data_IF_693259015819
#
_entry.id   IF_693259015819
#
_cell.length_a   1.000
_cell.length_b   1.000
_cell.length_c   1.000
_cell.angle_alpha   90.00
_cell.angle_beta   90.00
_cell.angle_gamma   90.00
#
_symmetry.space_group_name_H-M   'P 1'
#
loop_
_entity.id
_entity.type
_entity.pdbx_description
1 polymer ?
#
# COMPACT_ATOMS: atom_id res chain seq x y z
N UNK A 1 15.48 -13.61 -8.55
CA UNK A 1 14.75 -14.87 -9.77
C UNK A 1 13.65 -15.61 -9.33
N UNK A 2 14.44 -17.05 -8.94
CA UNK A 2 13.30 -17.80 -8.69
C UNK A 2 12.25 -17.64 -7.69
N UNK A 3 12.98 -16.91 -6.19
CA UNK A 3 11.67 -16.39 -5.59
C UNK A 3 11.39 -15.45 -5.84
N UNK A 4 11.02 -14.47 -6.47
CA UNK A 4 10.45 -13.52 -7.23
C UNK A 4 9.41 -14.31 -8.01
N UNK A 5 9.72 -15.29 -9.34
CA UNK A 5 8.97 -16.37 -9.78
C UNK A 5 8.60 -16.60 -9.36
N UNK A 6 8.30 -17.70 -8.04
CA UNK A 6 7.58 -17.95 -7.04
C UNK A 6 6.44 -17.52 -6.41
N UNK A 7 6.53 -16.11 -5.73
CA UNK A 7 6.05 -14.84 -5.30
C UNK A 7 4.79 -14.58 -6.71
N UNK A 8 5.02 -14.39 -7.84
CA UNK A 8 3.86 -14.27 -8.81
C UNK A 8 3.04 -15.51 -8.57
N UNK A 9 3.51 -16.60 -8.68
CA UNK A 9 2.76 -17.61 -9.10
C UNK A 9 1.81 -18.19 -7.34
N UNK A 10 2.54 -18.12 -6.64
CA UNK A 10 1.45 -17.91 -5.60
C UNK A 10 0.54 -16.97 -5.21
N UNK A 11 0.64 -15.52 -5.71
CA UNK A 11 -0.34 -14.63 -5.70
C UNK A 11 -1.24 -14.77 -6.85
N UNK A 12 -0.81 -15.01 -8.02
CA UNK A 12 -1.78 -15.28 -8.93
C UNK A 12 -2.97 -16.68 -8.81
N UNK A 13 -2.58 -17.50 -8.01
CA UNK A 13 -3.29 -18.89 -7.44
C UNK A 13 -3.87 -18.52 -6.63
N UNK A 14 -3.89 -17.57 -5.77
CA UNK A 14 -4.77 -17.39 -4.67
C UNK A 14 -5.56 -16.01 -5.12
N UNK A 15 -5.53 -15.34 -6.24
CA UNK A 15 -6.60 -14.67 -6.31
C UNK A 15 -7.55 -15.49 -7.37
N UNK A 16 -6.95 -16.66 -7.78
CA UNK A 16 -7.78 -17.24 -8.40
C UNK A 16 -8.73 -18.24 -7.65
N UNK A 17 -8.41 -18.72 -6.37
CA UNK A 17 -9.09 -19.84 -5.84
C UNK A 17 -9.35 -19.59 -4.35
N UNK A 18 -9.16 -18.25 -3.84
CA UNK A 18 -8.94 -18.03 -2.69
C UNK A 18 -9.79 -16.88 -1.72
N UNK A 19 -9.67 -16.07 -2.95
CA UNK A 19 -10.15 -14.76 -2.70
C UNK A 19 -11.78 -14.72 -3.29
N UNK A 20 -12.74 -14.29 -2.34
CA UNK A 20 -14.33 -13.82 -2.99
C UNK A 20 -13.93 -12.24 -3.50
N UNK A 21 -14.61 -11.71 -4.11
CA UNK A 21 -14.11 -11.29 -4.97
C UNK A 21 -15.89 -10.36 -5.20
N UNK A 22 -15.31 -8.44 -5.14
CA UNK A 22 -16.50 -7.82 -5.74
C UNK A 22 -15.90 -6.89 -6.46
N UNK A 23 -16.96 -6.54 -6.96
CA UNK A 23 -16.70 -5.86 -8.50
C UNK A 23 -15.75 -4.34 -7.66
N UNK A 24 -15.03 -4.20 -8.73
CA UNK A 24 -13.71 -3.13 -8.54
C UNK A 24 -14.36 -1.63 -8.73
N UNK A 25 -15.45 -1.44 -9.40
CA UNK A 25 -15.87 -0.09 -9.57
C UNK A 25 -16.60 -0.01 -7.88
N UNK A 26 -17.07 -0.40 -7.69
CA UNK A 26 -18.07 -0.99 -6.32
C UNK A 26 -16.66 -0.29 -5.33
N UNK A 27 -16.02 -0.65 -4.81
CA UNK A 27 -14.90 -0.21 -4.20
C UNK A 27 -13.78 0.89 -4.52
N UNK A 28 -14.07 1.48 -6.13
CA UNK A 28 -13.42 2.87 -6.54
C UNK A 28 -14.50 4.08 -6.19
N UNK A 29 -15.33 3.40 -6.47
CA UNK A 29 -16.59 4.49 -6.07
C UNK A 29 -16.72 4.58 -4.57
N UNK A 30 -17.08 3.52 -3.92
CA UNK A 30 -17.21 3.88 -2.43
C UNK A 30 -15.94 4.36 -1.60
N UNK A 31 -14.38 4.45 -2.46
CA UNK A 31 -13.22 5.21 -1.85
C UNK A 31 -13.31 6.64 -2.21
N UNK A 32 -13.68 6.70 -3.43
CA UNK A 32 -14.15 7.90 -4.09
C UNK A 32 -15.17 9.20 -3.38
N UNK A 33 -16.25 8.29 -2.55
CA UNK A 33 -17.17 8.71 -1.93
C UNK A 33 -16.43 9.56 -0.07
N UNK A 34 -15.03 8.49 0.00
CA UNK A 34 -14.55 8.89 1.52
C UNK A 34 -13.64 9.87 1.07
N UNK A 35 -12.87 9.88 -0.34
CA UNK A 35 -12.14 11.59 -0.21
C UNK A 35 -12.92 12.66 -0.68
N UNK A 36 -14.00 12.40 -1.15
CA UNK A 36 -14.78 13.54 -1.38
C UNK A 36 -15.39 14.12 -0.22
N UNK A 37 -15.53 13.48 1.13
CA UNK A 37 -16.22 13.54 2.17
C UNK A 37 -15.20 14.30 2.87
N UNK A 38 -13.92 13.55 3.01
CA UNK A 38 -12.74 14.13 3.78
C UNK A 38 -12.62 15.20 3.34
N UNK A 39 -12.41 15.78 1.99
CA UNK A 39 -11.91 17.00 1.44
C UNK A 39 -13.31 18.24 2.02
N UNK A 40 -14.42 17.82 2.04
CA UNK A 40 -15.31 18.58 2.54
C UNK A 40 -15.41 19.21 3.94
N UNK A 41 -15.04 17.88 4.70
CA UNK A 41 -15.13 17.97 6.16
C UNK A 41 -13.70 18.49 6.61
N UNK A 42 -12.84 18.79 6.00
CA UNK A 42 -11.28 19.30 5.88
C UNK A 42 -11.52 20.97 5.43
N UNK A 43 -12.29 21.35 4.73
CA UNK A 43 -12.43 22.63 4.27
C UNK A 43 -11.73 22.62 3.18
N UNK A 44 -11.25 21.48 2.16
CA UNK A 44 -10.26 21.47 1.05
C UNK A 44 -8.82 21.72 1.56
N UNK A 45 -8.47 21.69 2.74
CA UNK A 45 -7.06 21.14 3.67
C UNK A 45 -6.47 19.58 2.89
N UNK A 46 -5.95 19.76 2.24
CA UNK A 46 -5.38 18.94 1.45
C UNK A 46 -4.37 17.81 2.19
N UNK A 47 -3.56 18.69 3.01
CA UNK A 47 -2.72 17.95 3.90
C UNK A 47 -3.58 17.21 4.77
N UNK A 48 -4.55 17.93 5.83
CA UNK A 48 -5.08 17.21 6.26
C UNK A 48 -5.83 15.76 6.04
N UNK A 49 -6.35 16.25 4.58
CA UNK A 49 -7.04 14.89 4.43
C UNK A 49 -6.26 13.82 3.90
N UNK A 50 -4.86 14.27 3.55
CA UNK A 50 -3.36 13.19 3.37
C UNK A 50 -3.33 12.32 4.45
N UNK A 51 -3.30 13.08 5.53
CA UNK A 51 -2.88 12.56 6.92
C UNK A 51 -4.35 11.44 7.66
N UNK A 52 -5.16 12.04 7.55
CA UNK A 52 -6.47 11.58 7.67
C UNK A 52 -6.25 9.94 6.77
N UNK A 53 -6.10 10.11 5.36
CA UNK A 53 -6.17 8.94 4.44
C UNK A 53 -5.09 7.93 5.08
N UNK A 54 -4.13 8.09 5.19
CA UNK A 54 -2.90 7.61 6.13
C UNK A 54 -2.73 7.10 7.29
N UNK A 55 -4.04 7.60 8.35
CA UNK A 55 -3.88 7.22 9.36
C UNK A 55 -5.31 5.88 8.69
N UNK A 56 -6.51 6.03 8.06
CA UNK A 56 -7.15 4.96 7.80
C UNK A 56 -6.58 3.87 7.06
N UNK A 57 -5.40 3.99 6.36
CA UNK A 57 -4.62 3.14 6.12
C UNK A 57 -4.31 2.52 7.03
N UNK A 58 -3.90 2.95 7.56
CA UNK A 58 -2.89 2.41 8.78
C UNK A 58 -3.61 0.95 9.29
N UNK A 59 -4.94 1.44 9.90
CA UNK A 59 -5.81 0.74 10.90
C UNK A 59 -6.21 -0.72 10.23
N UNK A 60 -6.66 -0.16 8.51
CA UNK A 60 -7.00 -1.12 7.64
C UNK A 60 -5.51 -2.18 7.29
N UNK A 61 -4.39 -1.76 7.15
CA UNK A 61 -3.16 -2.58 7.23
C UNK A 61 -2.86 -3.56 8.74
N UNK A 62 -3.23 -3.29 9.77
CA UNK A 62 -3.14 -3.60 10.62
C UNK A 62 -4.09 -4.98 11.12
N UNK A 63 -4.91 -5.00 10.37
CA UNK A 63 -6.44 -6.06 10.41
C UNK A 63 -5.86 -6.70 8.94
N UNK A 64 -5.82 -6.38 8.07
CA UNK A 64 -5.40 -7.25 7.03
C UNK A 64 -4.10 -8.07 6.58
N UNK A 65 -3.47 -7.72 7.43
CA UNK A 65 -1.94 -8.19 7.46
C UNK A 65 -2.26 -9.76 8.16
N UNK A 66 -3.44 -10.31 8.90
CA UNK A 66 -3.70 -11.23 9.18
C UNK A 66 -4.47 -12.40 8.34
N UNK A 67 -5.33 -11.97 7.66
CA UNK A 67 -6.20 -12.40 6.35
C UNK A 67 -4.85 -12.70 5.11
N UNK A 68 -3.92 -11.45 5.08
CA UNK A 68 -3.01 -12.10 4.07
C UNK A 68 -1.93 -13.26 4.11
N UNK A 69 -1.99 -12.93 5.43
CA UNK A 69 -0.92 -14.45 6.00
C UNK A 69 -1.25 -15.32 6.12
N UNK A 70 -2.86 -15.96 6.49
CA UNK A 70 -3.74 -17.27 6.34
C UNK A 70 -3.92 -17.24 5.02
N UNK A 71 -4.42 -16.83 4.35
CA UNK A 71 -4.25 -16.68 2.86
C UNK A 71 -3.00 -17.06 1.89
N UNK A 72 -2.09 -16.55 2.14
CA UNK A 72 -0.67 -16.27 1.46
C UNK A 72 0.41 -17.84 1.87
N UNK A 73 -0.15 -18.47 3.45
CA UNK A 73 0.24 -18.58 3.77
C UNK A 73 2.07 -18.97 3.55
N UNK A 74 2.49 -17.92 3.52
CA UNK A 74 4.10 -17.44 3.76
C UNK A 74 4.70 -17.36 5.18
N UNK A 75 5.80 -17.76 5.05
CA UNK A 75 6.58 -17.36 6.31
C UNK A 75 7.19 -16.22 6.75
N UNK A 76 7.63 -15.98 7.81
CA UNK A 76 8.81 -14.83 7.88
C UNK A 76 9.38 -14.39 6.84
N UNK A 77 9.17 -13.09 5.98
CA UNK A 77 10.60 -12.62 4.82
C UNK A 77 11.86 -12.41 5.85
N UNK A 78 12.87 -12.59 4.65
CA UNK A 78 14.29 -12.80 5.14
C UNK A 78 15.31 -11.90 5.18
N UNK A 79 14.64 -10.58 4.46
CA UNK A 79 15.09 -9.65 4.11
C UNK A 79 14.19 -8.53 3.52
N UNK A 80 14.07 -7.20 3.38
CA UNK A 80 13.64 -6.64 2.89
C UNK A 80 13.04 -6.82 1.27
N UNK A 81 14.45 -7.26 0.42
CA UNK A 81 14.12 -7.36 -0.80
C UNK A 81 12.76 -8.51 -0.89
N UNK A 82 12.44 -9.23 0.07
CA UNK A 82 11.97 -10.39 -0.43
C UNK A 82 10.54 -10.20 0.23
N UNK A 83 10.64 -8.88 1.38
CA UNK A 83 9.29 -8.60 1.66
C UNK A 83 8.44 -7.64 0.14
N UNK A 84 9.47 -6.60 -0.76
CA UNK A 84 9.05 -6.02 -1.80
C UNK A 84 8.32 -6.79 -2.81
N UNK A 85 9.14 -8.05 -2.33
CA UNK A 85 8.56 -9.45 -4.06
C UNK A 85 7.07 -9.46 -3.55
N UNK A 86 6.73 -9.71 -2.23
CA UNK A 86 5.59 -10.20 -1.41
C UNK A 86 4.62 -8.43 -1.53
N UNK A 87 4.87 -7.92 -1.67
CA UNK A 87 4.11 -6.75 -1.07
C UNK A 87 3.59 -6.83 -2.79
N UNK A 88 4.75 -6.23 -3.78
CA UNK A 88 4.27 -6.58 -5.12
C UNK A 88 3.45 -7.20 -5.88
N UNK A 89 3.94 -8.71 -5.59
CA UNK A 89 3.39 -9.91 -6.34
C UNK A 89 2.34 -11.15 -5.92
N UNK A 90 2.17 -10.43 -4.48
CA UNK A 90 1.53 -11.31 -3.72
C UNK A 90 0.37 -9.98 -3.20
N UNK A 91 0.59 -9.15 -2.06
CA UNK A 91 0.02 -8.26 -1.64
C UNK A 91 -1.18 -7.55 -2.87
N UNK A 92 -0.58 -6.81 -3.59
CA UNK A 92 -1.37 -6.07 -4.54
C UNK A 92 -2.13 -7.14 -5.15
N UNK A 93 -1.50 -7.87 -5.57
CA UNK A 93 -2.37 -9.37 -6.59
C UNK A 93 -3.76 -9.41 -5.99
N UNK A 94 -3.47 -9.62 -5.10
CA UNK A 94 -4.38 -10.55 -3.87
C UNK A 94 -5.61 -9.61 -3.50
N UNK A 95 -5.39 -8.51 -3.27
CA UNK A 95 -6.21 -7.17 -2.66
C UNK A 95 -6.87 -6.56 -3.73
N UNK A 96 -5.90 -6.08 -4.91
CA UNK A 96 -6.38 -4.85 -5.98
C UNK A 96 -5.88 -5.34 -7.28
N UNK A 97 -5.95 -6.72 -7.43
CA UNK A 97 -5.51 -7.49 -8.59
C UNK A 97 -4.27 -6.77 -9.56
N UNK A 98 -3.34 -5.94 -9.23
CA UNK A 98 -2.33 -5.20 -9.84
C UNK A 98 -0.98 -5.92 -9.63
N UNK A 99 -0.35 -5.32 -9.78
CA UNK A 99 1.45 -6.23 -9.67
C UNK A 99 2.51 -4.65 -10.05
N UNK A 100 2.59 -4.23 -9.15
CA UNK A 100 3.30 -2.64 -9.41
C UNK A 100 5.11 -3.48 -9.64
N UNK A 101 5.69 -2.64 -10.31
CA UNK A 101 6.71 -2.75 -10.61
C UNK A 101 8.11 -2.36 -9.60
N UNK A 102 8.87 -3.64 -8.60
CA UNK A 102 10.15 -2.52 -7.56
C UNK A 102 11.21 -2.21 -8.47
N UNK A 103 11.63 -0.97 -8.50
CA UNK A 103 12.44 -0.46 -8.72
C UNK A 103 12.89 0.55 -7.80
N UNK A 104 14.35 0.78 -8.27
CA UNK A 104 14.45 2.21 -7.98
C UNK A 104 15.74 1.79 -6.35
N UNK A 105 15.88 0.34 -5.87
CA UNK A 105 16.26 -0.11 -4.99
C UNK A 105 17.80 0.70 -4.78
N UNK A 106 17.68 1.65 -3.20
CA UNK A 106 19.11 2.17 -2.64
C UNK A 106 20.03 1.02 -2.44
N UNK A 107 21.50 1.59 -2.43
CA UNK A 107 22.38 0.42 -2.26
C UNK A 107 22.37 -0.45 -0.92
N UNK A 108 21.66 0.42 0.57
CA UNK A 108 21.72 -0.24 1.43
C UNK A 108 20.72 -1.57 1.64
N UNK A 109 19.94 -1.34 0.17
CA UNK A 109 18.66 -2.23 0.69
C UNK A 109 17.77 -1.60 1.57
N UNK A 110 17.83 -0.99 2.15
CA UNK A 110 16.82 -0.37 2.70
C UNK A 110 15.11 0.46 2.02
N UNK A 111 15.27 1.01 0.60
CA UNK A 111 14.63 1.55 -0.04
C UNK A 111 14.19 1.49 -1.32
N UNK A 112 13.12 0.95 -1.57
CA UNK A 112 13.19 0.74 -2.96
C UNK A 112 11.26 1.62 -3.25
N UNK A 113 11.33 1.52 -4.73
CA UNK A 113 10.07 2.35 -5.14
C UNK A 113 8.71 1.35 -5.49
N UNK A 114 7.68 1.51 -5.94
CA UNK A 114 6.98 0.92 -6.45
C UNK A 114 5.80 1.79 -7.49
N UNK A 115 6.07 1.37 -8.39
CA UNK A 115 5.79 2.18 -9.78
C UNK A 115 4.24 1.14 -10.46
N UNK A 116 3.15 2.48 -10.36
CA UNK A 116 2.02 1.38 -10.69
C UNK A 116 2.20 1.79 -12.18
N UNK A 117 1.44 0.51 -12.81
CA UNK A 117 1.08 0.96 -14.32
C UNK A 117 -0.37 1.30 -14.74
N UNK A 118 -1.18 0.91 -13.36
CA UNK A 118 -2.65 1.00 -13.41
C UNK A 118 -2.70 0.81 -12.04
N UNK A 119 -3.77 2.37 -11.58
CA UNK A 119 -4.22 2.23 -9.99
C UNK A 119 -5.19 2.43 -10.29
N UNK A 120 -6.06 0.82 -9.87
CA UNK A 120 -7.15 0.90 -9.48
C UNK A 120 -8.58 1.63 -9.10
N UNK A 121 -7.70 2.45 -8.21
CA UNK A 121 -8.54 3.52 -7.60
C UNK A 121 -8.73 4.65 -7.88
N UNK A 122 -7.91 5.31 -8.89
CA UNK A 122 -8.10 6.22 -9.76
C UNK A 122 -8.24 6.09 -11.07
N UNK A 123 -8.91 5.07 -11.48
CA UNK A 123 -9.75 4.95 -12.52
C UNK A 123 -11.08 5.36 -13.59
N UNK A 124 -11.58 6.61 -12.40
CA UNK A 124 -12.90 7.59 -13.05
C UNK A 124 -12.24 8.68 -12.15
N UNK A 125 -11.22 9.44 -11.55
CA UNK A 125 -11.19 10.10 -10.58
C UNK A 125 -10.42 11.31 -11.33
N UNK A 126 -10.61 12.32 -11.29
CA UNK A 126 -10.20 13.69 -11.49
C UNK A 126 -10.26 14.65 -10.72
N UNK A 127 -8.68 15.10 -10.42
CA UNK A 127 -8.54 15.79 -8.90
C UNK A 127 -9.75 17.15 -9.23
N UNK A 128 -10.47 17.78 -8.06
CA UNK A 128 -10.35 19.61 -8.02
C UNK A 128 -9.67 20.09 -9.25
N UNK A 129 -10.35 21.36 -9.74
CA UNK A 129 -9.38 22.32 -10.56
C UNK A 129 -9.78 23.57 -9.73
N UNK A 130 -9.15 23.44 -8.36
CA UNK A 130 -9.22 24.45 -7.21
C UNK A 130 -7.46 25.40 -7.40
N UNK A 131 -6.95 24.76 -8.10
CA UNK A 131 -5.00 24.88 -8.19
C UNK A 131 -4.24 24.65 -6.74
N UNK A 132 -4.69 23.52 -6.35
CA UNK A 132 -4.24 23.21 -4.88
C UNK A 132 -4.23 21.93 -4.84
N UNK A 133 -5.37 20.62 -5.34
CA UNK A 133 -5.47 19.58 -5.19
C UNK A 133 -4.70 18.53 -6.13
N UNK A 134 -4.02 19.51 -7.29
CA UNK A 134 -2.96 18.68 -8.42
C UNK A 134 -1.75 18.93 -7.32
N UNK A 135 -1.28 19.87 -6.52
CA UNK A 135 -0.14 20.11 -5.61
C UNK A 135 -0.12 19.30 -4.47
N UNK A 136 -0.86 18.99 -3.96
CA UNK A 136 -1.46 18.96 -2.72
C UNK A 136 -1.98 17.32 -2.38
N UNK A 137 -3.01 16.92 -3.17
CA UNK A 137 -3.69 15.79 -2.41
C UNK A 137 -2.81 14.57 -3.13
N UNK A 138 -2.88 13.52 -2.58
CA UNK A 138 -2.52 12.07 -2.36
C UNK A 138 -3.55 11.87 -2.82
N UNK A 139 -4.34 10.96 -3.88
CA UNK A 139 -5.95 10.49 -3.94
C UNK A 139 -5.29 9.28 -3.46
N UNK A 140 -4.58 8.52 -3.65
CA UNK A 140 -4.60 6.98 -2.93
C UNK A 140 -3.70 6.96 -1.80
N UNK A 141 -3.41 7.96 -1.00
CA UNK A 141 -2.56 8.04 0.13
C UNK A 141 -2.92 6.86 1.03
N UNK A 142 -4.01 6.11 1.19
CA UNK A 142 -4.58 5.43 1.85
C UNK A 142 -3.46 3.78 1.69
N UNK A 143 -3.12 3.65 0.71
CA UNK A 143 -2.36 2.38 0.08
C UNK A 143 -1.15 2.98 1.03
N UNK A 144 -0.48 3.88 1.63
CA UNK A 144 0.71 4.02 2.12
C UNK A 144 0.69 4.05 3.60
N UNK A 145 -0.75 3.91 3.85
CA UNK A 145 -1.08 3.77 5.48
C UNK A 145 -1.32 2.02 5.65
N UNK A 146 -1.89 1.55 4.62
CA UNK A 146 -1.79 -0.05 4.32
C UNK A 146 -0.66 -0.57 4.64
N UNK A 147 0.24 -0.45 4.03
CA UNK A 147 1.76 -0.70 3.84
C UNK A 147 2.06 -0.59 5.32
N UNK A 148 2.54 0.61 5.86
CA UNK A 148 3.01 0.81 7.35
C UNK A 148 2.44 0.26 8.31
N UNK A 149 0.73 -0.15 8.37
CA UNK A 149 0.15 -0.90 9.10
C UNK A 149 0.13 -2.49 9.38
N UNK A 150 0.32 -2.92 7.76
CA UNK A 150 0.24 -4.14 8.01
C UNK A 150 2.22 -4.78 7.64
N UNK A 151 2.77 -3.87 7.64
CA UNK A 151 4.29 -4.00 8.10
C UNK A 151 4.60 -3.76 9.80
N UNK A 152 4.09 -3.25 9.96
CA UNK A 152 4.48 -3.12 11.72
C UNK A 152 4.01 -4.22 12.40
N UNK A 153 3.04 -4.58 12.05
CA UNK A 153 2.44 -6.14 12.78
C UNK A 153 3.21 -7.23 12.64
N UNK A 154 4.31 -7.20 11.19
CA UNK A 154 4.95 -8.13 11.17
C UNK A 154 6.81 -7.47 11.15
N UNK A 155 6.22 -6.79 12.31
CA UNK A 155 8.21 -6.39 12.91
C UNK A 155 8.84 -5.11 11.99
N UNK A 156 8.49 -4.66 11.22
CA UNK A 156 8.89 -3.66 10.06
C UNK A 156 8.20 -2.33 10.68
N UNK A 157 8.91 -1.51 10.99
CA UNK A 157 8.84 0.18 10.85
C UNK A 157 9.38 0.77 9.67
N UNK A 158 8.75 1.21 8.87
CA UNK A 158 8.61 1.22 7.37
C UNK A 158 8.14 2.82 7.76
N UNK A 159 8.21 4.00 6.41
CA UNK A 159 8.03 5.11 5.55
C UNK A 159 7.38 4.32 4.24
N UNK A 160 6.58 4.92 3.92
CA UNK A 160 6.04 5.12 2.67
C UNK A 160 4.52 6.28 2.38
N UNK A 161 5.67 6.89 0.94
CA UNK A 161 5.02 8.06 0.52
C UNK A 161 4.88 8.05 -1.01
N UNK A 162 3.86 8.79 -1.75
CA UNK A 162 3.74 9.03 -3.09
C UNK A 162 4.94 9.96 -3.37
N UNK A 163 5.68 9.92 -4.48
CA UNK A 163 6.84 10.16 -5.60
C UNK A 163 6.55 11.15 -6.39
N UNK A 164 5.35 10.64 -6.94
CA UNK A 164 4.72 10.91 -8.22
C UNK A 164 3.57 10.63 -8.40
N UNK A 165 2.25 10.94 -9.15
CA UNK A 165 1.34 10.36 -9.71
C UNK A 165 0.43 10.89 -10.88
N UNK A 166 -0.05 10.24 -11.47
CA UNK A 166 -0.80 10.32 -12.67
C UNK A 166 -1.69 11.07 -12.51
N UNK A 167 -2.56 11.35 -11.61
CA UNK A 167 -3.30 12.29 -10.98
C UNK A 167 -2.90 13.68 -11.00
N UNK A 168 -1.93 13.25 -10.31
CA UNK A 168 -0.92 15.00 -10.72
C UNK A 168 -0.23 15.43 -11.35
N UNK A 169 -0.80 15.03 -13.05
CA UNK A 169 -0.14 15.45 -14.38
C UNK A 169 1.30 14.75 -14.32
N UNK A 170 1.65 13.27 -13.42
CA UNK A 170 2.61 12.91 -13.99
C UNK A 170 3.06 12.13 -15.05
N UNK A 171 3.76 10.92 -15.39
CA UNK A 171 3.97 10.09 -16.29
C UNK A 171 3.72 9.19 -15.97
N UNK A 172 3.79 9.02 -14.46
CA UNK A 172 4.07 7.32 -13.55
C UNK A 172 3.15 7.96 -12.44
N UNK A 173 2.61 6.94 -11.78
CA UNK A 173 2.52 6.92 -9.94
C UNK A 173 3.50 5.91 -9.55
N UNK A 174 4.67 6.72 -8.12
CA UNK A 174 5.61 6.37 -7.93
C UNK A 174 5.54 6.29 -6.53
N UNK A 175 5.44 5.77 -5.40
CA UNK A 175 5.29 5.11 -3.82
C UNK A 175 6.84 4.74 -4.08
N UNK A 176 7.40 5.55 -3.00
CA UNK A 176 8.59 5.33 -2.01
C UNK A 176 8.79 4.31 -0.57
N UNK A 177 8.91 3.19 -0.37
CA UNK A 177 8.63 2.77 0.87
C UNK A 177 10.20 2.61 1.05
N UNK A 178 10.73 2.80 2.56
CA UNK A 178 11.83 2.98 3.37
C UNK A 178 11.55 2.12 4.72
N UNK A 179 12.19 1.41 4.74
CA UNK A 179 13.03 0.78 6.07
C UNK A 179 13.53 1.78 7.15
N UNK A 180 12.94 1.78 7.90
CA UNK A 180 13.29 2.63 9.10
C UNK A 180 14.05 2.00 10.15
N UNK A 181 13.34 0.60 10.64
CA UNK A 181 14.11 -0.51 11.79
C UNK A 181 13.24 -1.63 11.89
N UNK A 182 13.71 -2.58 12.57
CA UNK A 182 12.84 -4.11 12.80
C UNK A 182 12.51 -3.49 14.18
N UNK A 183 11.83 -3.82 14.60
CA UNK A 183 10.68 -3.41 15.63
C UNK A 183 11.36 -4.72 16.75
N UNK A 184 12.16 -4.76 17.91
CA UNK A 184 11.89 -5.66 18.97
C UNK A 184 11.06 -6.15 19.28
N UNK A 185 10.90 -7.46 19.95
CA UNK A 185 10.03 -7.72 21.09
C UNK A 185 10.11 -7.95 22.22
N UNK A 186 10.03 -6.84 22.95
CA UNK A 186 10.14 -6.81 24.39
C UNK A 186 9.34 -8.02 25.07
N UNK A 187 10.04 -8.86 25.36
CA UNK A 187 9.14 -9.87 26.21
C UNK A 187 8.96 -9.04 27.42
N UNK A 188 7.28 -9.19 27.82
CA UNK A 188 7.32 -9.43 29.50
C UNK A 188 7.87 -9.75 30.56
N UNK A 189 8.77 -9.34 31.48
CA UNK A 189 9.32 -9.54 32.31
C UNK A 189 8.65 -10.99 32.67
N UNK A 190 9.20 -12.03 32.58
CA UNK A 190 8.25 -13.01 33.44
C UNK A 190 7.87 -13.08 34.67
N UNK A 191 6.85 -12.70 35.54
CA UNK A 191 6.13 -12.64 36.81
C UNK A 191 6.50 -13.43 37.42
N UNK A 192 7.70 -13.69 38.31
CA UNK A 192 8.27 -14.93 39.27
C UNK A 192 6.48 -15.03 40.64
#
# INVERSE_FOLDING_TARGET
>A
MASSQKAARVGEEIWKTRVDKVNAELVTLTYGTIVAQLCTDYDYDYTQVNQQLDKMGYNIGMRLIEDFLAKSNTGRCANFRDTADMISKVGFKIFLNVTPTVTNWTADNKQFSLLFDENPLADFVELPDDGKAQDELWFSNVLCGVLRGALEMVQMSIEAHFVSDVLRGNDVTEMRVTLIRYIEDEMPPDDE
#
